data_IF_478481025356
#
_entry.id   IF_478481025356
#
_cell.length_a   1.000
_cell.length_b   1.000
_cell.length_c   1.000
_cell.angle_alpha   90.00
_cell.angle_beta   90.00
_cell.angle_gamma   90.00
#
_symmetry.space_group_name_H-M   'P 1'
#
loop_
_entity.id
_entity.type
_entity.pdbx_description
1 polymer ?
#
# COMPACT_ATOMS: atom_id res chain seq x y z
N UNK A 1 94.48 2.93 -8.24
CA UNK A 1 94.05 2.03 -7.15
C UNK A 1 92.69 3.29 -7.50
N UNK A 2 91.23 2.48 -8.08
CA UNK A 2 90.23 2.92 -7.96
C UNK A 2 88.97 2.27 -7.01
N UNK A 3 88.93 3.16 -6.36
CA UNK A 3 87.41 2.23 -5.06
C UNK A 3 86.13 2.42 -6.00
N UNK A 4 85.52 1.71 -6.01
CA UNK A 4 83.95 1.46 -6.10
C UNK A 4 83.55 1.68 -5.08
N UNK A 5 81.80 2.63 -4.86
CA UNK A 5 81.16 2.64 -4.53
C UNK A 5 79.97 2.23 -4.91
N UNK A 6 79.61 1.53 -4.12
CA UNK A 6 78.24 0.81 -4.00
C UNK A 6 77.41 1.87 -3.81
N UNK A 7 76.06 2.24 -4.50
CA UNK A 7 75.06 2.52 -4.68
C UNK A 7 73.57 1.95 -4.20
N UNK A 8 73.45 1.76 -2.76
CA UNK A 8 72.17 1.15 -2.30
C UNK A 8 70.60 2.02 -2.65
N UNK A 9 70.09 1.65 -3.43
CA UNK A 9 68.80 2.91 -3.70
C UNK A 9 67.95 1.74 -2.96
N UNK A 10 67.64 2.59 -1.76
CA UNK A 10 66.53 2.46 -1.14
C UNK A 10 64.92 2.54 -1.87
N UNK A 11 63.90 1.71 -2.39
CA UNK A 11 62.91 1.96 -2.79
C UNK A 11 61.79 1.84 -1.81
N UNK A 12 61.56 3.41 -1.39
CA UNK A 12 60.19 3.39 -0.31
C UNK A 12 58.98 2.59 -0.99
N UNK A 13 58.52 1.49 -0.71
CA UNK A 13 57.33 1.32 -0.75
C UNK A 13 55.92 2.20 -0.67
N UNK A 14 54.84 2.92 -1.37
CA UNK A 14 54.07 3.43 -1.44
C UNK A 14 52.90 2.60 -1.04
N UNK A 15 52.99 2.20 0.28
CA UNK A 15 51.54 1.35 1.01
C UNK A 15 50.11 2.15 0.44
N UNK A 16 49.53 1.82 -0.39
CA UNK A 16 48.14 1.93 -1.07
C UNK A 16 47.78 2.38 0.42
N UNK A 17 47.02 3.49 1.14
CA UNK A 17 46.09 3.62 1.74
C UNK A 17 44.79 3.14 0.85
N UNK A 18 44.11 1.97 1.30
CA UNK A 18 42.98 1.70 0.41
C UNK A 18 42.06 2.80 1.46
N UNK A 19 41.56 3.49 1.03
CA UNK A 19 40.36 4.32 1.30
C UNK A 19 39.17 3.46 1.24
N UNK A 20 38.56 2.89 2.27
CA UNK A 20 37.34 2.26 1.80
C UNK A 20 36.17 3.68 2.02
N UNK A 21 36.34 3.84 0.52
CA UNK A 21 35.13 4.81 0.72
C UNK A 21 33.39 4.42 0.68
N UNK A 22 33.22 5.10 2.07
CA UNK A 22 32.28 4.60 2.74
C UNK A 22 30.98 5.43 1.78
N UNK A 23 30.08 3.82 1.12
CA UNK A 23 29.50 3.79 0.39
C UNK A 23 27.50 5.40 0.38
N UNK A 24 28.03 6.39 -0.31
CA UNK A 24 26.61 7.02 -0.20
C UNK A 24 25.59 6.78 0.10
N UNK A 25 24.75 7.74 1.30
CA UNK A 25 23.83 6.79 0.87
C UNK A 25 22.71 6.98 0.59
N UNK A 26 21.85 5.90 0.44
CA UNK A 26 20.72 5.52 -0.58
C UNK A 26 19.65 6.63 -0.30
N UNK A 27 19.18 7.52 -1.30
CA UNK A 27 17.86 8.02 -1.08
C UNK A 27 17.12 7.50 -1.94
N UNK A 28 15.56 7.45 -1.31
CA UNK A 28 14.61 6.58 -1.94
C UNK A 28 13.13 7.37 -1.95
N UNK A 29 12.74 7.86 -3.23
CA UNK A 29 11.60 8.44 -3.16
C UNK A 29 10.14 7.54 -2.90
N UNK A 30 9.61 7.85 -1.74
CA UNK A 30 8.59 7.54 -0.98
C UNK A 30 7.19 8.21 -1.45
N UNK A 31 6.55 7.77 -2.21
CA UNK A 31 4.92 8.56 -2.27
C UNK A 31 3.60 7.79 -1.69
N UNK A 32 2.87 8.77 -1.28
CA UNK A 32 1.67 8.15 -0.02
C UNK A 32 0.62 8.35 -0.28
N UNK A 33 0.63 8.49 -1.90
CA UNK A 33 -0.75 8.68 -2.94
C UNK A 33 -1.73 9.12 -1.66
N UNK A 34 -1.53 10.32 -0.93
CA UNK A 34 -2.97 10.83 -0.32
C UNK A 34 -1.93 12.16 0.49
N UNK A 35 -3.29 13.71 0.49
CA UNK A 35 -2.45 14.55 1.30
C UNK A 35 -1.76 14.25 2.11
N UNK A 36 -1.05 15.34 2.69
CA UNK A 36 -0.29 15.19 4.24
C UNK A 36 -1.40 15.58 5.48
N UNK A 37 -2.56 15.85 5.07
CA UNK A 37 -3.22 16.01 6.04
C UNK A 37 -4.00 14.53 6.48
N UNK A 38 -3.93 13.33 5.70
CA UNK A 38 -4.78 12.56 5.82
C UNK A 38 -4.28 11.84 6.60
N UNK A 39 -5.35 10.93 7.79
CA UNK A 39 -5.08 10.44 8.21
C UNK A 39 -3.47 9.20 8.01
N UNK A 40 -4.07 8.32 7.33
CA UNK A 40 -3.16 7.43 6.85
C UNK A 40 -2.02 7.75 6.75
N UNK A 41 -1.52 9.10 6.13
CA UNK A 41 0.04 10.36 6.03
C UNK A 41 0.20 10.06 7.20
N UNK A 42 -0.34 10.68 8.40
CA UNK A 42 0.28 11.56 9.95
C UNK A 42 0.63 9.98 10.57
N UNK A 43 -0.51 9.48 10.61
CA UNK A 43 -0.67 8.07 11.80
C UNK A 43 0.17 6.86 11.56
N UNK A 44 0.31 6.79 9.82
CA UNK A 44 1.30 5.45 9.38
C UNK A 44 2.24 5.61 8.86
N UNK A 45 2.29 6.30 7.26
CA UNK A 45 3.31 5.83 6.33
C UNK A 45 4.12 7.24 6.54
N UNK A 46 4.41 8.33 7.21
CA UNK A 46 5.32 9.14 7.70
C UNK A 46 6.06 8.69 8.81
N UNK A 47 5.42 8.05 10.04
CA UNK A 47 6.29 7.37 11.23
C UNK A 47 6.87 6.20 10.87
N UNK A 48 5.95 5.22 9.96
CA UNK A 48 7.22 4.40 9.22
C UNK A 48 8.21 4.60 8.54
N UNK A 49 8.01 5.93 7.52
CA UNK A 49 9.44 6.39 6.56
C UNK A 49 10.75 7.00 7.71
N UNK A 50 9.88 7.49 8.91
CA UNK A 50 10.76 8.08 9.54
C UNK A 50 11.78 6.98 10.50
N UNK A 51 10.79 5.79 11.08
CA UNK A 51 11.56 4.51 11.35
C UNK A 51 12.92 4.25 10.54
N UNK A 52 12.21 4.26 9.71
CA UNK A 52 13.35 3.81 8.16
C UNK A 52 14.73 4.65 8.04
N UNK A 53 14.37 6.21 8.22
CA UNK A 53 15.50 7.08 8.61
C UNK A 53 15.95 6.98 9.41
N UNK A 54 15.23 6.44 10.65
CA UNK A 54 16.00 7.23 12.07
C UNK A 54 17.16 5.83 12.01
N UNK A 55 17.17 4.42 11.63
CA UNK A 55 17.75 2.96 11.75
C UNK A 55 18.01 2.80 10.41
N UNK A 56 17.90 3.65 9.19
CA UNK A 56 19.16 4.11 7.87
C UNK A 56 20.24 5.04 7.73
N UNK A 57 19.82 5.97 9.03
CA UNK A 57 21.21 7.02 8.71
C UNK A 57 22.39 6.63 8.66
N UNK A 58 23.04 7.21 7.20
CA UNK A 58 24.09 6.55 6.71
C UNK A 58 24.16 5.36 5.63
N UNK A 59 22.72 4.57 5.21
CA UNK A 59 22.68 3.37 4.38
C UNK A 59 21.58 3.87 3.64
N UNK A 60 20.25 4.36 3.96
CA UNK A 60 18.87 4.19 3.34
C UNK A 60 18.33 5.01 3.83
N UNK A 61 17.69 6.12 3.26
CA UNK A 61 16.40 7.45 3.43
C UNK A 61 15.47 7.48 2.37
N UNK A 62 14.49 7.52 3.18
CA UNK A 62 12.87 8.05 2.33
C UNK A 62 12.40 9.27 2.12
N UNK A 63 12.90 9.68 1.14
CA UNK A 63 12.39 11.24 0.95
C UNK A 63 10.81 11.03 0.89
N UNK A 64 10.15 11.55 1.79
CA UNK A 64 8.44 11.16 1.46
C UNK A 64 7.94 12.23 0.30
N UNK A 65 6.86 12.01 -0.43
CA UNK A 65 6.14 13.00 -1.52
C UNK A 65 4.88 12.52 -1.59
N UNK A 66 4.27 13.45 -0.96
CA UNK A 66 2.37 13.11 -0.51
C UNK A 66 2.04 13.92 -1.82
N UNK A 67 0.33 13.75 -1.61
CA UNK A 67 -0.39 13.70 -2.91
C UNK A 67 0.05 13.05 -3.80
N UNK A 68 -0.64 13.43 -5.41
CA UNK A 68 -0.63 12.96 -6.47
C UNK A 68 0.31 13.57 -7.74
N UNK A 69 1.38 14.04 -7.32
CA UNK A 69 1.98 14.84 -8.38
C UNK A 69 2.59 13.82 -9.35
N UNK A 70 3.24 13.21 -8.11
CA UNK A 70 4.69 12.08 -8.77
C UNK A 70 4.17 10.68 -9.57
N UNK A 71 2.76 10.56 -8.51
CA UNK A 71 2.22 9.04 -9.09
C UNK A 71 0.69 9.88 -8.59
N UNK A 72 -0.39 8.90 -9.40
CA UNK A 72 -1.78 8.70 -9.31
C UNK A 72 -2.11 6.94 -9.19
N UNK A 73 -3.66 6.77 -8.55
CA UNK A 73 -4.00 5.52 -8.53
C UNK A 73 -4.29 4.91 -10.05
N UNK A 74 -3.64 5.25 -11.06
CA UNK A 74 -4.16 4.66 -12.22
C UNK A 74 -2.87 4.37 -13.05
N UNK A 75 -1.73 4.96 -12.73
CA UNK A 75 -0.20 5.08 -12.53
C UNK A 75 0.66 4.68 -11.46
N UNK A 76 0.47 4.53 -10.58
CA UNK A 76 1.05 4.30 -9.01
C UNK A 76 2.20 3.15 -9.69
N UNK A 77 1.60 1.76 -10.32
CA UNK A 77 2.35 0.51 -10.05
C UNK A 77 3.22 1.38 -11.31
N UNK A 78 3.37 1.14 -12.56
CA UNK A 78 4.12 1.84 -13.77
C UNK A 78 5.31 2.78 -13.49
N UNK A 79 4.85 4.11 -12.46
CA UNK A 79 6.23 4.99 -12.13
C UNK A 79 6.80 4.06 -11.00
N UNK A 80 6.53 3.20 -10.12
CA UNK A 80 7.60 2.03 -9.56
C UNK A 80 8.09 1.34 -10.25
N UNK A 81 7.26 0.69 -11.52
CA UNK A 81 8.20 -0.08 -12.06
C UNK A 81 9.58 0.81 -12.84
N UNK A 82 9.03 1.83 -13.37
CA UNK A 82 10.05 2.50 -13.96
C UNK A 82 11.04 3.55 -13.03
N UNK A 83 11.28 3.20 -12.27
CA UNK A 83 11.64 3.77 -11.08
C UNK A 83 11.93 5.66 -11.00
N UNK A 84 10.84 5.83 -11.20
CA UNK A 84 10.33 7.32 -11.46
C UNK A 84 10.10 7.58 -9.61
N UNK A 85 9.31 6.86 -8.93
CA UNK A 85 9.33 6.50 -7.34
C UNK A 85 10.06 5.37 -7.02
N UNK A 86 10.57 5.24 -6.32
CA UNK A 86 11.41 3.46 -5.74
C UNK A 86 10.14 3.13 -4.58
N UNK A 87 9.50 3.80 -3.63
CA UNK A 87 8.42 3.43 -3.12
C UNK A 87 7.07 3.88 -2.85
N UNK A 88 6.17 3.02 -2.90
CA UNK A 88 4.95 3.70 -2.89
C UNK A 88 4.27 2.86 -2.25
N UNK A 89 3.29 3.66 -1.39
CA UNK A 89 1.98 2.59 -1.02
C UNK A 89 0.75 2.77 -2.10
N UNK A 90 0.10 2.01 -2.29
CA UNK A 90 -1.06 1.69 -2.82
C UNK A 90 -2.28 0.98 -2.69
N UNK A 91 -3.66 0.59 -2.44
CA UNK A 91 -4.36 -0.40 -2.63
C UNK A 91 -4.68 -1.06 -3.85
N UNK A 92 -4.42 -2.07 -3.48
CA UNK A 92 -4.20 -3.27 -4.64
C UNK A 92 -5.36 -2.78 -5.58
N UNK A 93 -6.30 -3.09 -5.14
CA UNK A 93 -7.78 -2.75 -6.06
C UNK A 93 -7.73 -1.40 -7.14
N UNK A 94 -6.75 -0.61 -6.71
CA UNK A 94 -6.71 0.58 -7.68
C UNK A 94 -5.74 0.23 -8.88
N UNK A 95 -5.03 -1.35 -8.69
CA UNK A 95 -4.14 -1.92 -9.85
C UNK A 95 -4.75 -3.07 -10.70
N UNK A 96 -5.80 -2.37 -11.28
CA UNK A 96 -6.24 -3.48 -11.75
C UNK A 96 -6.14 -4.90 -12.42
N UNK A 97 -6.60 -5.95 -11.96
CA UNK A 97 -6.42 -7.29 -12.85
C UNK A 97 -4.68 -8.07 -11.73
N UNK A 98 -4.14 -6.76 -11.07
CA UNK A 98 -2.77 -7.59 -11.27
C UNK A 98 -2.47 -8.78 -9.95
N UNK A 99 -3.89 -8.71 -8.62
CA UNK A 99 -4.03 -9.44 -7.45
C UNK A 99 -4.79 -10.25 -7.35
N UNK A 100 -5.26 -10.90 -8.32
CA UNK A 100 -6.31 -11.83 -8.22
C UNK A 100 -6.40 -12.72 -6.74
N UNK A 101 -5.57 -13.64 -6.94
CA UNK A 101 -4.97 -14.89 -5.77
C UNK A 101 -5.27 -13.88 -4.56
N UNK A 102 -4.97 -12.97 -4.44
CA UNK A 102 -4.76 -11.92 -2.86
C UNK A 102 -5.84 -11.79 -2.20
N UNK A 103 -7.18 -11.55 -3.83
CA UNK A 103 -8.42 -11.46 -3.03
C UNK A 103 -9.02 -12.23 -1.76
N UNK A 104 -8.46 -13.59 -2.43
CA UNK A 104 -8.63 -14.42 -0.95
C UNK A 104 -8.80 -14.01 0.31
N UNK A 105 -7.68 -12.88 0.74
CA UNK A 105 -7.44 -12.19 1.90
C UNK A 105 -8.30 -10.94 2.26
N UNK A 106 -8.81 -10.92 0.92
CA UNK A 106 -10.35 -9.79 1.69
C UNK A 106 -11.57 -10.25 2.00
N UNK A 107 -11.74 -11.79 1.86
CA UNK A 107 -12.62 -12.35 2.15
C UNK A 107 -13.96 -12.09 3.54
N UNK A 108 -15.15 -12.06 3.44
CA UNK A 108 -15.54 -12.01 4.57
C UNK A 108 -15.48 -12.84 6.12
N UNK A 109 -14.03 -13.46 6.36
CA UNK A 109 -14.06 -14.63 6.81
C UNK A 109 -13.28 -14.26 8.40
N UNK A 110 -13.08 -13.09 8.90
CA UNK A 110 -12.48 -12.67 9.97
C UNK A 110 -13.18 -11.43 10.38
N UNK A 111 -12.78 -11.55 11.82
CA UNK A 111 -13.07 -9.89 12.36
C UNK A 111 -11.71 -9.03 13.00
N UNK A 112 -11.08 -9.52 13.19
CA UNK A 112 -9.58 -8.99 13.74
C UNK A 112 -8.46 -8.91 13.09
N UNK A 113 -8.44 -7.15 12.50
CA UNK A 113 -7.93 -7.03 11.43
C UNK A 113 -6.31 -7.14 11.70
N UNK A 114 -6.12 -6.77 13.10
CA UNK A 114 -4.38 -7.41 13.49
C UNK A 114 -4.18 -8.81 12.45
N UNK A 115 -4.76 -9.80 13.28
CA UNK A 115 -4.64 -11.07 13.13
C UNK A 115 -4.29 -11.27 11.44
N UNK A 116 -5.80 -10.82 10.44
CA UNK A 116 -5.73 -10.78 9.15
C UNK A 116 -4.32 -10.35 8.32
N UNK A 117 -4.41 -8.76 9.03
CA UNK A 117 -2.87 -8.39 8.71
C UNK A 117 -1.36 -9.41 8.78
N UNK A 118 -1.29 -10.21 9.81
CA UNK A 118 -0.24 -10.97 10.18
C UNK A 118 -0.52 -12.01 9.24
N UNK A 119 -1.73 -12.48 9.04
CA UNK A 119 -1.87 -13.75 8.38
C UNK A 119 -1.91 -13.55 6.70
N UNK A 120 -2.27 -12.52 6.37
CA UNK A 120 -2.18 -11.98 5.00
C UNK A 120 -0.34 -12.34 4.29
N UNK A 121 0.84 -11.13 5.65
CA UNK A 121 1.88 -11.06 5.55
C UNK A 121 2.47 -12.55 5.67
N UNK A 122 1.99 -13.90 6.35
CA UNK A 122 2.79 -15.00 6.40
C UNK A 122 2.53 -15.90 4.87
N UNK A 123 1.02 -15.53 4.24
CA UNK A 123 0.29 -16.54 3.19
C UNK A 123 1.25 -15.96 1.93
N UNK A 124 1.61 -14.66 2.07
CA UNK A 124 2.63 -14.01 0.81
C UNK A 124 3.85 -14.77 1.04
N UNK A 125 4.73 -14.33 2.35
CA UNK A 125 6.09 -15.02 2.62
C UNK A 125 6.46 -16.19 2.24
N UNK A 126 4.82 -17.22 2.43
CA UNK A 126 5.08 -18.64 2.33
C UNK A 126 4.84 -18.63 0.62
N UNK A 127 4.42 -17.86 -0.27
CA UNK A 127 3.82 -18.06 -1.65
C UNK A 127 2.87 -18.64 -2.36
N UNK A 128 1.88 -18.27 -0.92
CA UNK A 128 0.26 -18.65 -1.30
C UNK A 128 -0.59 -17.71 -2.15
N UNK A 129 0.30 -16.53 -2.35
CA UNK A 129 0.22 -15.41 -3.77
C UNK A 129 0.29 -15.92 -4.92
N UNK A 130 1.20 -17.00 -5.26
CA UNK A 130 1.49 -17.37 -6.95
C UNK A 130 2.80 -16.02 -7.00
N UNK A 131 2.88 -15.54 -8.60
CA UNK A 131 3.60 -14.78 -9.29
C UNK A 131 3.13 -13.50 -9.24
N UNK A 132 2.36 -13.02 -8.47
CA UNK A 132 1.41 -11.67 -8.70
C UNK A 132 2.84 -10.75 -8.33
N UNK A 133 3.43 -11.09 -7.44
CA UNK A 133 4.17 -9.86 -6.81
C UNK A 133 5.76 -10.45 -7.45
N UNK A 134 5.89 -10.98 -8.20
CA UNK A 134 7.33 -11.09 -9.05
C UNK A 134 8.10 -10.27 -9.28
N UNK A 135 7.31 -9.24 -10.19
CA UNK A 135 8.10 -7.71 -10.42
C UNK A 135 8.36 -6.44 -9.55
N UNK A 136 7.91 -7.27 -8.33
CA UNK A 136 7.52 -5.77 -6.86
C UNK A 136 8.13 -6.91 -5.55
N UNK A 137 8.37 -6.10 -4.56
CA UNK A 137 8.80 -6.40 -3.58
C UNK A 137 7.96 -5.89 -2.17
N UNK A 138 7.04 -6.08 -1.97
CA UNK A 138 5.59 -5.73 -0.85
C UNK A 138 6.81 -5.27 0.45
N UNK A 139 7.12 -4.23 1.03
CA UNK A 139 7.64 -3.82 2.05
C UNK A 139 6.53 -3.82 3.42
N UNK A 140 5.63 -3.89 3.00
CA UNK A 140 4.36 -3.96 4.00
C UNK A 140 3.15 -4.41 3.01
N UNK A 141 2.21 -4.95 3.41
CA UNK A 141 0.81 -5.58 2.86
C UNK A 141 -0.33 -5.75 4.31
N UNK A 142 -1.08 -5.75 3.90
CA UNK A 142 -2.41 -5.78 5.29
C UNK A 142 -4.14 -5.75 4.33
N UNK A 143 -4.52 -6.34 4.66
CA UNK A 143 -6.20 -6.07 4.11
C UNK A 143 -6.76 -4.23 4.54
N UNK A 144 -7.78 -4.20 4.09
CA UNK A 144 -8.25 -2.89 4.64
C UNK A 144 -9.15 -3.16 5.75
N UNK A 145 -9.67 -2.89 6.52
CA UNK A 145 -10.96 -3.12 7.87
C UNK A 145 -12.05 -4.03 6.80
N UNK A 146 -13.46 -4.74 7.16
CA UNK A 146 -14.18 -4.90 6.77
C UNK A 146 -14.95 -4.42 6.42
N UNK A 147 -15.68 -4.01 5.45
CA UNK A 147 -16.77 -2.81 5.51
C UNK A 147 -17.97 -3.52 5.96
N UNK A 148 -18.89 -2.97 5.94
CA UNK A 148 -20.28 -2.68 6.70
C UNK A 148 -21.28 -1.98 5.44
N UNK A 149 -22.60 -2.24 5.69
CA UNK A 149 -23.16 -2.08 4.80
C UNK A 149 -23.90 -0.66 5.51
N UNK A 150 -24.46 0.53 4.87
CA UNK A 150 -25.01 1.44 5.43
C UNK A 150 -26.02 2.11 4.74
N UNK A 151 -26.79 2.34 5.25
CA UNK A 151 -28.05 2.93 4.20
C UNK A 151 -28.55 4.40 4.54
N UNK A 152 -29.23 4.70 4.11
CA UNK A 152 -29.94 5.72 4.01
C UNK A 152 -31.58 5.66 4.75
N UNK A 153 -32.06 4.87 4.07
CA UNK A 153 -33.16 3.87 4.36
C UNK A 153 -33.17 3.03 4.92
N UNK A 154 -33.76 2.78 5.99
CA UNK A 154 -33.52 1.26 6.93
C UNK A 154 -33.91 -0.15 6.37
N UNK A 155 -33.56 -1.10 5.89
CA UNK A 155 -34.14 -2.08 5.44
C UNK A 155 -34.15 -2.94 6.51
N UNK A 156 -35.45 -3.58 6.89
CA UNK A 156 -36.14 -4.28 7.91
C UNK A 156 -35.91 -5.87 7.71
N UNK A 157 -35.87 -6.26 6.60
CA UNK A 157 -36.02 -7.97 6.07
C UNK A 157 -35.20 -7.78 4.97
N UNK A 158 -34.37 -9.21 4.85
CA UNK A 158 -33.52 -9.52 3.49
C UNK A 158 -34.51 -9.49 2.32
N UNK A 159 -35.49 -9.57 1.91
CA UNK A 159 -36.69 -9.21 0.67
C UNK A 159 -36.39 -7.70 0.74
N UNK A 160 -36.21 -6.52 1.52
CA UNK A 160 -35.45 -5.27 1.31
C UNK A 160 -35.00 -4.73 0.74
N UNK A 161 -33.90 -5.54 0.77
CA UNK A 161 -32.48 -5.82 -0.37
C UNK A 161 -32.64 -6.06 -1.49
N UNK A 162 -33.87 -6.69 -2.30
CA UNK A 162 -33.76 -7.13 -3.44
C UNK A 162 -34.01 -5.73 -4.13
N UNK A 163 -33.41 -5.28 -5.58
CA UNK A 163 -33.28 -4.34 -6.26
C UNK A 163 -32.44 -3.42 -5.14
N UNK A 164 -32.30 -3.19 -4.13
CA UNK A 164 -31.45 -1.92 -3.68
C UNK A 164 -30.36 -1.62 -4.00
N UNK A 165 -30.00 -0.28 -4.50
CA UNK A 165 -28.88 0.11 -5.49
C UNK A 165 -27.60 0.48 -4.27
N UNK A 166 -26.99 -0.84 -3.87
CA UNK A 166 -25.45 -0.22 -3.05
C UNK A 166 -24.02 -0.13 -3.69
N UNK A 167 -23.68 1.39 -3.19
CA UNK A 167 -22.63 0.77 -3.66
C UNK A 167 -21.10 0.56 -3.25
N UNK A 168 -20.14 -0.23 -4.45
CA UNK A 168 -19.29 -1.03 -3.81
C UNK A 168 -17.95 -0.62 -3.37
N UNK A 169 -16.96 -0.86 -2.89
CA UNK A 169 -15.71 -0.86 -3.22
C UNK A 169 -14.88 -2.03 -3.88
N UNK A 170 -14.99 -3.33 -4.12
CA UNK A 170 -14.61 -3.94 -4.67
C UNK A 170 -15.38 -5.11 -5.14
N UNK A 171 -15.05 -5.81 -6.24
CA UNK A 171 -16.00 -7.03 -6.84
C UNK A 171 -16.54 -7.54 -6.14
N UNK A 172 -15.59 -8.16 -5.15
CA UNK A 172 -16.14 -9.26 -4.69
C UNK A 172 -16.91 -8.94 -3.56
N UNK A 173 -17.12 -7.53 -3.23
CA UNK A 173 -18.48 -7.04 -2.33
C UNK A 173 -19.48 -6.56 -3.04
N UNK A 174 -19.43 -6.48 -4.54
CA UNK A 174 -20.10 -6.12 -5.53
C UNK A 174 -20.88 -7.57 -5.55
N UNK A 175 -20.10 -8.72 -5.96
CA UNK A 175 -20.65 -9.91 -5.64
C UNK A 175 -21.73 -10.90 -4.85
N UNK A 176 -21.16 -10.05 -3.52
CA UNK A 176 -22.20 -10.51 -2.45
C UNK A 176 -23.12 -9.71 -2.36
N UNK A 177 -23.67 -8.17 -2.66
CA UNK A 177 -24.42 -7.44 -2.62
C UNK A 177 -25.19 -7.91 -3.98
N UNK A 178 -24.80 -8.40 -5.20
CA UNK A 178 -25.57 -9.39 -5.68
C UNK A 178 -25.89 -10.42 -5.26
N UNK A 179 -25.66 -11.49 -4.36
CA UNK A 179 -26.33 -12.31 -4.04
C UNK A 179 -27.08 -12.34 -2.83
N UNK A 180 -27.28 -11.19 -2.40
CA UNK A 180 -28.19 -10.95 -1.89
C UNK A 180 -29.87 -10.53 -2.09
N UNK A 181 -29.42 -10.46 -3.18
CA UNK A 181 -30.54 -9.83 -4.41
C UNK A 181 -29.91 -8.18 -4.70
N UNK A 182 -29.52 -7.59 -4.20
CA UNK A 182 -29.00 -6.14 -4.56
C UNK A 182 -28.53 -5.65 -5.88
N UNK A 183 -28.79 -4.66 -6.25
CA UNK A 183 -27.54 -4.19 -7.41
C UNK A 183 -26.83 -3.18 -6.89
N UNK A 184 -25.45 -4.16 -7.36
CA UNK A 184 -24.56 -3.12 -6.77
C UNK A 184 -23.81 -2.59 -8.05
N UNK A 185 -23.48 -0.99 -7.52
CA UNK A 185 -22.79 0.25 -8.19
C UNK A 185 -21.30 0.15 -8.10
N UNK A 186 -20.41 0.37 -8.70
CA UNK A 186 -19.13 1.09 -8.57
C UNK A 186 -19.05 2.82 -9.07
N UNK A 187 -19.36 3.44 -8.14
CA UNK A 187 -18.94 4.54 -8.40
C UNK A 187 -17.87 5.13 -7.43
N UNK A 188 -16.86 6.27 -7.90
CA UNK A 188 -15.61 6.73 -7.42
C UNK A 188 -16.27 7.55 -5.37
N UNK A 189 -15.24 6.96 -4.97
CA UNK A 189 -15.53 7.37 -3.24
C UNK A 189 -15.72 8.88 -2.87
N UNK A 190 -15.12 9.57 -3.88
CA UNK A 190 -15.47 10.66 -3.55
C UNK A 190 -16.85 12.10 -4.18
N UNK A 191 -17.17 10.53 -5.05
CA UNK A 191 -18.89 11.05 -5.61
C UNK A 191 -20.20 10.02 -4.89
N UNK A 192 -19.93 9.76 -3.39
CA UNK A 192 -20.49 8.50 -2.75
C UNK A 192 -21.75 9.41 -1.81
N UNK A 193 -21.14 10.50 -1.63
CA UNK A 193 -21.45 11.47 -0.13
C UNK A 193 -22.75 11.94 -0.84
N UNK A 194 -22.86 12.65 -2.79
CA UNK A 194 -23.52 12.64 -3.39
C UNK A 194 -24.83 12.28 -4.28
N UNK A 195 -24.31 10.84 -4.49
CA UNK A 195 -25.10 9.86 -5.16
C UNK A 195 -26.01 8.83 -3.83
N UNK A 196 -25.49 9.41 -2.44
CA UNK A 196 -26.24 8.77 -1.15
C UNK A 196 -27.65 10.02 -1.17
N UNK A 197 -26.99 11.31 -1.15
CA UNK A 197 -27.79 12.54 -0.86
C UNK A 197 -28.75 12.29 -1.74
N UNK A 198 -28.65 12.21 -2.87
CA UNK A 198 -29.46 12.22 -4.20
C UNK A 198 -30.12 11.15 -4.63
N UNK A 199 -30.04 9.80 -3.76
CA UNK A 199 -30.55 8.76 -4.04
C UNK A 199 -30.32 8.09 -5.41
N UNK A 200 -29.22 8.40 -5.80
CA UNK A 200 -28.76 7.69 -7.05
C UNK A 200 -28.24 6.02 -6.37
N UNK A 201 -27.97 5.94 -5.23
CA UNK A 201 -27.52 5.06 -4.56
C UNK A 201 -28.56 5.01 -3.15
N UNK A 202 -29.17 3.59 -2.61
CA UNK A 202 -29.57 3.48 -1.75
C UNK A 202 -28.77 3.41 -0.32
N UNK A 203 -27.55 2.82 -0.01
CA UNK A 203 -26.61 3.06 0.78
C UNK A 203 -25.43 2.28 -0.42
N UNK A 204 -23.83 2.18 0.85
CA UNK A 204 -23.11 1.63 0.43
C UNK A 204 -22.04 0.85 1.71
N UNK A 205 -21.29 -0.08 0.74
CA UNK A 205 -20.65 -0.95 1.83
C UNK A 205 -19.25 -0.80 1.61
N UNK A 206 -18.66 0.03 3.19
CA UNK A 206 -17.92 0.75 2.99
C UNK A 206 -16.84 0.66 4.58
N UNK A 207 -15.74 0.84 4.54
CA UNK A 207 -15.21 1.06 6.53
C UNK A 207 -15.81 1.91 6.93
N UNK A 208 -15.58 1.96 8.40
CA UNK A 208 -15.76 2.97 9.17
C UNK A 208 -14.96 4.26 9.21
N UNK A 209 -13.40 3.86 8.66
CA UNK A 209 -12.80 4.58 8.27
C UNK A 209 -13.07 5.88 7.00
N UNK A 210 -14.02 5.57 6.10
CA UNK A 210 -14.54 6.24 5.25
C UNK A 210 -14.95 7.42 6.16
N UNK A 211 -16.14 7.51 6.63
CA UNK A 211 -17.19 8.09 7.43
C UNK A 211 -16.93 9.23 7.53
N UNK A 212 -15.76 9.82 8.24
CA UNK A 212 -15.40 11.14 9.03
C UNK A 212 -14.59 11.96 7.30
N UNK A 213 -13.64 11.44 6.57
CA UNK A 213 -13.30 12.37 5.56
C UNK A 213 -14.39 12.60 4.45
N UNK A 214 -15.52 11.39 3.98
CA UNK A 214 -16.44 11.75 3.16
C UNK A 214 -17.43 11.88 3.39
N UNK A 215 -17.71 12.14 4.85
CA UNK A 215 -19.24 12.64 5.80
C UNK A 215 -20.38 12.32 5.42
N UNK A 216 -20.18 10.83 5.42
CA UNK A 216 -21.10 9.98 5.43
C UNK A 216 -22.41 9.74 6.30
N UNK A 217 -21.59 10.27 7.84
CA UNK A 217 -22.28 9.91 8.84
C UNK A 217 -23.74 11.22 8.62
N UNK A 218 -23.66 12.23 7.52
CA UNK A 218 -24.47 12.77 7.36
C UNK A 218 -25.87 12.60 6.57
N UNK A 219 -25.64 11.50 5.37
CA UNK A 219 -26.48 10.52 4.25
C UNK A 219 -26.99 9.49 4.66
N UNK A 220 -26.08 8.89 5.42
CA UNK A 220 -26.48 7.58 6.27
C UNK A 220 -27.03 7.52 7.48
N UNK A 221 -28.55 6.88 7.59
CA UNK A 221 -28.72 6.62 9.31
C UNK A 221 -29.17 5.03 9.85
N UNK A 222 -28.96 4.30 8.98
CA UNK A 222 -28.87 2.98 9.41
C UNK A 222 -27.34 2.19 9.31
N UNK A 223 -27.24 1.50 9.95
CA UNK A 223 -26.02 0.58 9.80
C UNK A 223 -25.77 -1.01 10.08
N UNK A 224 -25.75 -1.65 9.25
CA UNK A 224 -25.52 -3.19 9.92
C UNK A 224 -24.04 -3.36 9.37
N UNK A 225 -23.73 -3.65 10.86
CA UNK A 225 -22.14 -4.24 11.23
C UNK A 225 -22.36 -5.90 10.75
N UNK A 226 -22.11 -5.99 9.33
CA UNK A 226 -21.87 -7.15 8.62
C UNK A 226 -20.14 -7.16 8.32
N UNK A 227 -19.93 -8.20 7.78
CA UNK A 227 -18.33 -8.86 7.06
C UNK A 227 -18.86 -8.69 5.76
N UNK A 228 -18.73 -7.05 4.94
CA UNK A 228 -19.12 -6.82 3.89
C UNK A 228 -17.66 -6.78 2.62
N UNK A 229 -16.76 -7.63 3.42
CA UNK A 229 -15.49 -7.87 2.26
C UNK A 229 -14.27 -6.65 2.77
N UNK A 230 -13.46 -6.89 2.17
CA UNK A 230 -12.27 -5.72 2.33
C UNK A 230 -12.05 -5.89 1.32
N UNK A 231 -10.80 -4.58 1.03
CA UNK A 231 -9.87 -4.25 -0.09
C UNK A 231 -8.46 -5.18 0.91
N UNK A 232 -7.65 -4.79 -0.21
CA UNK A 232 -6.14 -5.10 -0.25
C UNK A 232 -5.34 -3.97 0.00
N UNK A 233 -4.33 -3.62 0.52
CA UNK A 233 -3.07 -2.33 0.73
C UNK A 233 -2.11 -2.42 0.78
N UNK A 234 -0.89 -1.99 0.10
CA UNK A 234 0.64 -2.21 0.36
C UNK A 234 1.78 -1.08 0.53
N UNK A 235 2.86 -1.27 0.51
CA UNK A 235 3.66 -0.47 0.48
C UNK A 235 4.94 -1.49 -0.55
N UNK A 236 4.86 -0.93 -1.20
CA UNK A 236 5.78 -1.78 -2.46
C UNK A 236 7.18 -1.31 -3.67
N UNK A 237 7.85 -1.42 -3.86
CA UNK A 237 8.97 -1.10 -4.50
C UNK A 237 9.20 -2.41 -5.46
N UNK A 238 10.03 -1.86 -7.09
CA UNK A 238 10.16 -2.67 -8.33
C UNK A 238 11.18 -3.60 -7.82
N UNK A 239 10.87 -5.18 -8.05
CA UNK A 239 11.90 -5.76 -7.77
C UNK A 239 14.02 -6.04 -7.84
N UNK A 240 13.56 -4.96 -9.46
CA UNK A 240 14.54 -4.56 -9.91
C UNK A 240 15.22 -3.00 -9.31
N UNK A 241 14.65 -2.36 -8.12
CA UNK A 241 15.02 -1.17 -7.90
C UNK A 241 15.80 -2.40 -6.33
N UNK A 242 14.88 -3.05 -5.60
CA UNK A 242 15.46 -3.77 -4.49
C UNK A 242 16.27 -4.88 -4.19
N UNK A 243 16.66 -5.43 -5.73
CA UNK A 243 17.93 -6.09 -5.63
C UNK A 243 18.76 -5.08 -5.80
N UNK A 244 18.73 -4.01 -6.28
CA UNK A 244 20.29 -3.04 -6.53
C UNK A 244 20.78 -2.53 -5.54
N UNK A 245 19.71 -2.56 -4.20
CA UNK A 245 20.15 -1.98 -2.92
C UNK A 245 21.07 -2.80 -2.10
N UNK A 246 22.11 -2.77 -1.50
CA UNK A 246 22.73 -2.75 -0.37
C UNK A 246 22.08 -3.59 0.29
N UNK A 247 22.61 -5.30 0.73
CA UNK A 247 22.23 -5.81 1.64
C UNK A 247 21.98 -5.30 3.02
N UNK A 248 22.30 -4.52 3.47
CA UNK A 248 21.82 -3.34 4.87
C UNK A 248 20.80 -2.84 4.47
N UNK A 249 20.95 -1.77 3.28
CA UNK A 249 19.74 -1.18 2.86
C UNK A 249 18.57 -2.16 2.71
N UNK A 250 18.44 -3.38 2.32
CA UNK A 250 17.15 -4.05 2.18
C UNK A 250 16.73 -4.92 3.35
N UNK A 251 17.73 -4.72 4.49
CA UNK A 251 17.31 -5.42 5.68
C UNK A 251 16.70 -4.33 6.84
N UNK A 252 17.03 -2.97 6.79
CA UNK A 252 16.36 -1.97 7.25
C UNK A 252 15.09 -1.96 6.67
N UNK A 253 14.40 -2.09 5.40
CA UNK A 253 13.48 -1.75 4.96
C UNK A 253 12.46 -3.33 5.02
#
# INVERSE_FOLDING_TARGET
MKLGSYLITFMVGLAGASTFAKAEETKLIFTTLSPPTARIAKEWLEPWANRVNERGKGVVSLDIRHGLTLANFGNVYDRVQNDVVQISFALQTAIGGKFPATEVLTLPIWDDHEKAAVAFWKVYKAGGLGAEYDDIVPLFMSPTTQASLHFSKQPRTLDDLKGIKIMVASKLTGQMVSAAGGTPLSIPLGEVYEALQRGTVDGAALGWTSFEPFKLGEVTKFHANVRAGASANMVFMSKKRFNALSPEARKIL
#
